data_IF_449488739001
#
_entry.id   IF_449488739001
#
_cell.length_a   1.000
_cell.length_b   1.000
_cell.length_c   1.000
_cell.angle_alpha   90.00
_cell.angle_beta   90.00
_cell.angle_gamma   90.00
#
_symmetry.space_group_name_H-M   'P 1'
#
loop_
_entity.id
_entity.type
_entity.pdbx_description
1 polymer ?
#
# COMPACT_ATOMS: atom_id res chain seq x y z
N UNK A 1 -42.82 -7.28 2.82
CA UNK A 1 -42.55 -6.96 3.57
C UNK A 1 -42.10 -7.92 4.36
N UNK A 2 -40.98 -8.50 3.64
CA UNK A 2 -40.47 -10.06 3.71
C UNK A 2 -39.92 -10.26 5.50
N UNK A 3 -40.10 -11.75 5.46
CA UNK A 3 -40.12 -12.69 6.93
C UNK A 3 -38.33 -12.11 6.95
N UNK A 4 -37.59 -11.98 5.90
CA UNK A 4 -36.47 -11.56 6.10
C UNK A 4 -36.36 -10.35 6.54
N UNK A 5 -36.69 -9.50 6.17
CA UNK A 5 -36.96 -7.55 6.57
C UNK A 5 -37.86 -7.46 8.16
N UNK A 6 -38.76 -8.47 8.60
CA UNK A 6 -39.32 -8.59 9.74
C UNK A 6 -37.67 -8.98 11.09
N UNK A 7 -37.11 -10.11 10.24
CA UNK A 7 -36.48 -10.91 11.13
C UNK A 7 -34.94 -9.54 11.05
N UNK A 8 -34.88 -8.49 9.97
CA UNK A 8 -33.96 -8.00 9.73
C UNK A 8 -34.32 -6.42 11.09
N UNK A 9 -35.74 -6.45 11.21
CA UNK A 9 -36.01 -5.59 11.74
C UNK A 9 -36.15 -5.99 13.26
N UNK A 10 -37.01 -6.97 13.81
CA UNK A 10 -36.59 -7.42 15.16
C UNK A 10 -34.87 -7.61 15.62
N UNK A 11 -34.11 -7.69 14.89
CA UNK A 11 -32.59 -7.73 15.33
C UNK A 11 -32.47 -6.76 15.14
N UNK A 12 -32.83 -5.82 14.45
CA UNK A 12 -32.23 -3.96 14.40
C UNK A 12 -33.03 -3.70 15.97
N UNK A 13 -34.11 -3.55 16.20
CA UNK A 13 -34.98 -3.38 17.27
C UNK A 13 -34.67 -3.84 18.63
N UNK A 14 -33.90 -5.35 18.52
CA UNK A 14 -33.47 -6.19 19.29
C UNK A 14 -31.88 -5.44 19.70
N UNK A 15 -31.16 -5.33 18.20
CA UNK A 15 -29.95 -4.31 18.99
C UNK A 15 -30.10 -3.11 18.79
N UNK A 16 -31.13 -2.43 18.70
CA UNK A 16 -31.05 -0.87 19.43
C UNK A 16 -32.34 -0.81 21.03
N UNK A 17 -31.92 -1.61 21.75
CA UNK A 17 -31.79 -1.52 22.95
C UNK A 17 -30.80 -0.52 23.27
N UNK A 18 -30.93 0.86 24.08
CA UNK A 18 -30.33 1.51 24.67
C UNK A 18 -29.94 0.56 25.68
N UNK A 19 -28.45 0.14 25.76
CA UNK A 19 -28.28 -0.54 27.08
C UNK A 19 -28.75 0.29 28.54
N UNK A 20 -29.96 0.32 28.44
CA UNK A 20 -31.01 1.17 29.63
C UNK A 20 -30.91 0.40 30.80
N UNK A 21 -30.22 0.50 32.12
CA UNK A 21 -29.99 0.27 33.02
C UNK A 21 -29.52 -1.22 33.52
N UNK A 22 -28.13 -0.78 34.26
CA UNK A 22 -27.32 -1.60 35.29
C UNK A 22 -26.21 -0.60 35.27
N UNK A 23 -26.62 0.60 36.41
CA UNK A 23 -25.68 1.09 36.83
C UNK A 23 -25.39 2.62 36.36
N UNK A 24 -26.60 3.18 35.85
CA UNK A 24 -26.47 4.59 35.76
C UNK A 24 -26.92 5.37 37.53
N UNK A 25 -25.74 6.13 37.57
CA UNK A 25 -25.89 6.52 38.37
C UNK A 25 -24.95 8.24 37.77
N UNK A 26 -25.56 9.71 37.91
CA UNK A 26 -24.70 10.74 38.10
C UNK A 26 -23.95 10.39 38.55
N UNK A 27 -22.69 10.00 38.72
CA UNK A 27 -21.81 10.09 39.45
C UNK A 27 -21.11 11.62 39.63
N UNK A 28 -20.69 11.99 40.91
CA UNK A 28 -20.13 13.28 40.95
C UNK A 28 -19.46 14.07 39.97
N UNK A 29 -19.83 14.67 39.01
CA UNK A 29 -18.76 15.41 38.20
C UNK A 29 -18.39 16.52 38.91
N UNK A 30 -17.39 17.19 39.23
CA UNK A 30 -17.25 18.15 39.83
C UNK A 30 -16.70 19.22 38.73
N UNK A 31 -16.61 20.67 38.84
CA UNK A 31 -15.84 21.88 37.67
C UNK A 31 -14.45 21.58 38.02
N UNK A 32 -13.66 21.02 39.15
CA UNK A 32 -12.48 20.29 38.91
C UNK A 32 -12.38 19.59 37.97
N UNK A 33 -12.86 18.87 37.73
CA UNK A 33 -12.87 17.97 36.54
C UNK A 33 -12.65 18.36 35.09
N UNK A 34 -13.49 19.15 35.18
CA UNK A 34 -13.60 20.04 33.82
C UNK A 34 -11.81 21.01 33.38
N UNK A 35 -11.18 21.13 34.73
CA UNK A 35 -10.39 21.72 34.81
C UNK A 35 -9.21 21.94 34.16
N UNK A 36 -8.92 20.18 33.87
CA UNK A 36 -7.77 20.08 32.90
C UNK A 36 -7.33 19.68 32.29
N UNK A 37 -9.01 19.96 31.42
CA UNK A 37 -9.10 18.69 30.14
C UNK A 37 -8.77 19.95 29.04
N UNK A 38 -7.99 19.93 28.28
CA UNK A 38 -7.62 20.43 27.19
C UNK A 38 -8.71 21.36 26.07
N UNK A 39 -9.58 20.36 25.81
CA UNK A 39 -10.81 21.13 25.64
C UNK A 39 -11.56 22.22 26.33
N UNK A 40 -11.50 22.75 27.26
CA UNK A 40 -11.98 23.71 28.06
C UNK A 40 -10.80 24.09 29.09
N UNK A 41 -9.95 24.59 27.91
CA UNK A 41 -8.49 25.38 28.09
C UNK A 41 -9.31 26.83 28.13
N UNK A 42 -8.59 27.61 28.69
CA UNK A 42 -9.08 28.93 28.96
C UNK A 42 -10.96 29.69 28.17
N UNK A 43 -11.28 28.51 28.84
CA UNK A 43 -13.02 28.62 28.83
C UNK A 43 -13.59 28.56 30.16
N UNK A 44 -14.50 30.37 30.11
CA UNK A 44 -15.01 30.04 31.37
C UNK A 44 -16.27 29.18 31.89
N UNK A 45 -15.82 28.85 32.95
CA UNK A 45 -16.86 27.30 33.03
C UNK A 45 -17.83 27.94 33.31
N UNK A 46 -18.55 29.07 34.08
CA UNK A 46 -19.56 29.61 34.52
C UNK A 46 -20.57 29.68 33.07
N UNK A 47 -20.05 29.91 31.99
CA UNK A 47 -20.52 30.38 30.69
C UNK A 47 -20.98 29.13 30.26
N UNK A 48 -20.34 27.72 30.65
CA UNK A 48 -20.84 26.26 29.76
C UNK A 48 -21.35 25.12 30.71
N UNK A 49 -21.25 25.83 32.52
CA UNK A 49 -21.56 24.72 33.08
C UNK A 49 -22.84 24.30 33.44
N UNK A 50 -24.24 25.09 32.93
CA UNK A 50 -25.61 24.95 32.78
C UNK A 50 -25.58 24.02 31.37
N UNK A 51 -24.58 23.72 30.79
CA UNK A 51 -24.73 22.55 29.80
C UNK A 51 -23.81 21.45 30.21
N UNK A 52 -22.64 21.83 30.51
CA UNK A 52 -22.12 20.54 30.91
C UNK A 52 -22.57 19.39 32.12
N UNK A 53 -23.58 20.27 33.20
CA UNK A 53 -23.35 20.22 33.88
C UNK A 53 -24.87 18.53 34.35
N UNK A 54 -25.22 18.30 32.83
CA UNK A 54 -26.75 17.64 32.25
C UNK A 54 -26.35 16.79 31.49
N UNK A 55 -24.49 16.75 31.25
CA UNK A 55 -24.21 15.70 30.55
C UNK A 55 -24.17 14.06 31.49
N UNK A 56 -24.30 13.44 30.58
CA UNK A 56 -23.76 11.91 31.07
C UNK A 56 -22.51 11.68 31.09
N UNK A 57 -22.18 11.03 32.39
CA UNK A 57 -20.82 10.22 32.87
C UNK A 57 -21.24 8.45 32.92
N UNK A 58 -20.40 7.95 32.25
CA UNK A 58 -20.17 6.89 31.78
C UNK A 58 -18.70 6.10 32.80
N UNK A 59 -18.55 4.55 33.16
CA UNK A 59 -17.91 3.85 32.94
C UNK A 59 -18.08 2.82 32.06
N UNK A 60 -16.65 2.87 31.31
CA UNK A 60 -16.49 1.56 30.22
C UNK A 60 -15.60 0.86 30.78
N UNK A 61 -16.06 -0.31 31.00
CA UNK A 61 -14.99 -1.27 31.26
C UNK A 61 -14.20 -1.62 29.87
N UNK A 62 -13.11 -2.47 30.39
CA UNK A 62 -11.96 -2.85 29.67
C UNK A 62 -12.17 -3.77 28.78
N UNK A 63 -11.99 -3.40 27.52
CA UNK A 63 -12.42 -4.63 25.90
C UNK A 63 -14.21 -4.09 25.54
N UNK A 64 -14.63 -3.24 26.26
CA UNK A 64 -15.86 -2.85 25.66
C UNK A 64 -15.69 -1.85 24.48
N UNK A 65 -16.51 -1.99 23.36
CA UNK A 65 -16.52 -1.28 22.34
C UNK A 65 -17.44 0.14 22.69
N UNK A 66 -16.86 1.28 22.51
CA UNK A 66 -17.86 2.71 22.85
C UNK A 66 -18.12 3.31 21.26
N UNK A 67 -17.10 3.07 20.44
CA UNK A 67 -17.80 3.69 19.20
C UNK A 67 -17.91 2.36 17.69
N UNK A 68 -18.80 1.73 17.51
CA UNK A 68 -19.19 0.93 16.13
C UNK A 68 -18.44 1.63 14.82
N UNK A 69 -17.74 1.03 14.06
CA UNK A 69 -17.37 1.27 12.59
C UNK A 69 -18.99 1.67 11.81
N UNK A 70 -18.66 2.72 11.29
CA UNK A 70 -19.71 2.42 9.84
C UNK A 70 -21.14 2.45 10.56
N UNK A 71 -21.34 2.86 12.01
CA UNK A 71 -22.62 3.60 12.56
C UNK A 71 -22.10 4.83 12.78
N UNK A 72 -23.20 5.32 12.57
CA UNK A 72 -23.54 7.10 13.06
C UNK A 72 -23.89 7.23 13.80
N UNK A 73 -22.82 7.35 14.97
CA UNK A 73 -22.98 7.61 16.63
C UNK A 73 -22.95 9.29 16.45
N UNK A 74 -23.95 9.73 17.18
CA UNK A 74 -24.47 11.37 17.57
C UNK A 74 -23.95 11.94 18.64
N UNK A 75 -23.22 11.07 19.49
CA UNK A 75 -22.17 11.66 20.73
C UNK A 75 -20.69 12.13 20.69
N UNK A 76 -20.22 13.21 21.16
CA UNK A 76 -19.12 13.65 21.37
C UNK A 76 -18.57 13.18 22.37
N UNK A 77 -17.99 12.18 23.23
CA UNK A 77 -17.19 12.10 24.18
C UNK A 77 -15.74 12.69 24.34
N UNK A 78 -15.78 12.93 26.12
CA UNK A 78 -14.72 13.11 26.42
C UNK A 78 -13.97 12.36 27.79
N UNK A 79 -12.55 11.79 27.52
CA UNK A 79 -12.20 10.67 28.41
C UNK A 79 -11.70 11.63 29.53
N UNK A 80 -12.41 11.48 30.78
CA UNK A 80 -12.17 11.64 32.00
C UNK A 80 -11.12 11.00 32.57
N UNK A 81 -10.77 9.60 32.20
CA UNK A 81 -10.38 9.12 32.89
C UNK A 81 -9.70 7.92 32.35
N UNK A 82 -8.62 6.87 32.09
CA UNK A 82 -8.20 6.08 31.89
C UNK A 82 -8.26 6.13 30.07
N UNK A 83 -8.06 5.13 29.50
CA UNK A 83 -7.69 4.77 27.76
C UNK A 83 -8.43 4.01 27.06
N UNK A 84 -8.58 5.01 25.25
CA UNK A 84 -9.45 4.29 24.61
C UNK A 84 -8.35 3.91 23.10
N UNK A 85 -8.94 2.61 22.51
CA UNK A 85 -7.58 1.79 21.91
C UNK A 85 -8.67 2.57 20.22
N UNK A 86 -8.33 2.92 19.31
CA UNK A 86 -8.90 2.97 17.87
C UNK A 86 -8.50 2.26 16.75
N UNK A 87 -9.02 1.71 15.98
CA UNK A 87 -9.05 0.38 15.41
C UNK A 87 -9.63 0.12 13.83
N UNK A 88 -9.06 -0.35 12.61
CA UNK A 88 -10.05 -0.14 11.56
C UNK A 88 -10.64 -0.69 10.80
N UNK A 89 -9.99 -2.46 11.27
CA UNK A 89 -10.34 -3.48 10.74
C UNK A 89 -11.40 -4.15 11.21
N UNK A 90 -11.06 -4.36 12.56
CA UNK A 90 -11.74 -4.59 13.68
C UNK A 90 -11.54 -4.98 14.85
N UNK A 91 -12.19 -5.31 16.37
CA UNK A 91 -11.76 -4.41 17.63
C UNK A 91 -10.25 -5.60 18.14
N UNK A 92 -10.19 -6.38 17.66
CA UNK A 92 -9.20 -7.30 18.08
C UNK A 92 -7.38 -6.93 17.51
N UNK A 93 -7.81 -6.05 16.41
CA UNK A 93 -6.78 -5.65 15.86
C UNK A 93 -5.83 -4.67 16.37
N UNK A 94 -4.60 -4.45 15.97
CA UNK A 94 -3.16 -3.18 16.36
C UNK A 94 -4.14 -2.52 16.18
N UNK A 95 -3.77 -1.36 17.65
CA UNK A 95 -4.54 0.46 17.49
C UNK A 95 -3.98 1.12 16.72
N UNK A 96 -4.41 1.62 15.56
CA UNK A 96 -3.83 2.89 15.00
C UNK A 96 -3.74 3.88 16.11
N UNK A 97 -4.48 4.31 17.06
CA UNK A 97 -4.02 5.02 18.05
C UNK A 97 -4.60 5.12 19.18
N UNK A 98 -4.12 5.69 20.20
CA UNK A 98 -4.29 5.11 21.59
C UNK A 98 -4.72 7.15 22.27
N UNK A 99 -6.03 6.80 22.54
CA UNK A 99 -6.56 8.15 23.34
C UNK A 99 -6.61 8.38 24.58
N UNK A 100 -5.87 8.89 24.96
CA UNK A 100 -5.60 9.38 26.56
C UNK A 100 -6.71 10.23 27.37
N UNK A 101 -6.56 9.95 28.89
CA UNK A 101 -7.22 11.12 29.32
C UNK A 101 -7.01 12.54 28.74
N UNK A 102 -8.36 13.45 28.81
CA UNK A 102 -8.03 14.91 28.09
C UNK A 102 -8.44 14.62 26.62
N UNK A 103 -8.32 13.19 26.08
CA UNK A 103 -8.53 13.34 24.58
C UNK A 103 -10.14 13.02 24.31
N UNK A 104 -10.86 13.23 23.09
CA UNK A 104 -11.96 12.86 22.63
C UNK A 104 -12.60 11.92 21.25
N UNK A 105 -13.71 11.86 21.12
CA UNK A 105 -13.72 10.51 20.10
C UNK A 105 -15.15 11.02 19.68
N UNK A 106 -15.67 10.45 18.63
CA UNK A 106 -17.01 10.67 17.61
C UNK A 106 -17.21 12.25 17.45
N UNK A 107 -16.39 13.09 17.44
CA UNK A 107 -16.39 14.73 17.33
C UNK A 107 -16.49 14.18 15.22
N UNK A 108 -16.38 13.63 15.19
CA UNK A 108 -16.06 13.75 13.32
C UNK A 108 -17.65 13.56 12.37
N UNK A 109 -17.59 12.50 13.72
CA UNK A 109 -19.53 11.99 13.31
C UNK A 109 -20.47 13.20 13.63
N UNK A 110 -20.23 13.80 14.53
CA UNK A 110 -21.35 14.89 14.97
C UNK A 110 -21.44 16.12 13.79
N UNK A 111 -20.17 15.88 13.61
CA UNK A 111 -19.30 17.51 12.50
C UNK A 111 -20.34 17.51 11.18
N UNK A 112 -19.98 16.21 10.60
CA UNK A 112 -19.99 16.37 8.89
C UNK A 112 -21.04 15.08 9.07
N UNK A 113 -21.74 14.46 9.97
CA UNK A 113 -23.21 13.27 9.63
C UNK A 113 -22.45 12.13 8.96
N UNK A 114 -21.63 11.76 9.03
CA UNK A 114 -21.38 10.69 8.73
C UNK A 114 -20.79 9.32 9.59
N UNK A 115 -20.75 8.14 8.91
CA UNK A 115 -20.76 7.21 9.49
C UNK A 115 -19.23 6.97 10.50
N UNK A 116 -18.65 6.58 11.48
CA UNK A 116 -17.79 5.88 12.33
C UNK A 116 -16.77 5.84 11.42
N UNK A 117 -15.06 6.72 11.20
CA UNK A 117 -14.32 5.37 10.48
C UNK A 117 -13.53 4.25 11.06
N UNK A 118 -13.54 4.19 12.75
CA UNK A 118 -12.73 3.32 13.31
C UNK A 118 -13.66 3.00 14.54
N UNK A 119 -13.24 1.57 14.81
CA UNK A 119 -14.12 0.86 15.97
C UNK A 119 -12.85 1.48 17.27
N UNK A 120 -13.83 2.27 18.33
CA UNK A 120 -13.21 3.16 19.58
C UNK A 120 -13.87 1.56 20.82
N UNK A 121 -12.46 0.88 21.20
CA UNK A 121 -12.96 0.49 22.76
C UNK A 121 -11.77 0.85 23.48
N UNK A 122 -12.41 0.40 24.77
CA UNK A 122 -11.84 0.28 26.00
C UNK A 122 -10.35 -0.11 26.19
N UNK A 123 -9.38 0.32 26.43
CA UNK A 123 -7.96 -0.41 26.50
C UNK A 123 -7.62 -0.28 28.04
N UNK A 124 -8.75 -0.08 29.15
CA UNK A 124 -8.27 -0.28 30.60
C UNK A 124 -10.02 0.67 31.05
N UNK A 125 -10.09 0.41 32.50
CA UNK A 125 -11.20 1.24 32.91
C UNK A 125 -11.46 2.58 32.52
N UNK A 126 -12.40 3.25 31.73
CA UNK A 126 -12.36 4.39 30.93
C UNK A 126 -13.75 5.13 31.57
N UNK A 127 -13.52 6.08 32.21
CA UNK A 127 -14.49 7.15 32.43
C UNK A 127 -14.27 8.26 31.35
N UNK A 128 -16.29 8.61 30.73
CA UNK A 128 -16.17 9.05 29.92
C UNK A 128 -17.29 9.90 30.04
N UNK A 129 -17.37 11.16 29.41
CA UNK A 129 -18.28 12.48 29.62
C UNK A 129 -19.00 12.36 28.34
N UNK A 130 -20.66 11.67 27.65
CA UNK A 130 -20.87 12.16 26.97
C UNK A 130 -21.80 13.01 26.93
N UNK A 131 -21.64 14.06 25.33
CA UNK A 131 -22.30 15.16 24.83
C UNK A 131 -23.06 14.72 23.87
N UNK A 132 -24.03 15.01 23.78
CA UNK A 132 -25.21 14.79 22.84
C UNK A 132 -25.28 15.71 21.92
N UNK A 133 -25.73 15.83 20.51
CA UNK A 133 -25.29 16.10 19.54
C UNK A 133 -25.90 17.85 19.64
N UNK A 134 -26.83 17.84 20.12
CA UNK A 134 -27.90 19.17 20.90
C UNK A 134 -27.08 20.26 22.17
N UNK A 135 -26.34 19.35 22.62
CA UNK A 135 -25.46 20.01 23.77
C UNK A 135 -24.11 20.50 22.98
N UNK A 136 -23.80 19.44 22.23
CA UNK A 136 -22.22 19.65 21.02
C UNK A 136 -22.81 21.30 20.70
N UNK A 137 -23.57 21.29 19.93
CA UNK A 137 -23.61 22.64 19.06
C UNK A 137 -24.00 23.93 19.76
N UNK A 138 -24.77 23.24 20.87
CA UNK A 138 -24.82 24.39 21.84
C UNK A 138 -23.23 25.17 22.85
N UNK A 139 -22.28 24.09 23.09
CA UNK A 139 -21.36 24.52 23.37
C UNK A 139 -20.46 25.36 22.49
N UNK A 140 -20.75 24.56 21.04
CA UNK A 140 -19.36 25.50 20.03
C UNK A 140 -20.60 27.07 20.01
N UNK A 141 -21.54 27.39 20.04
CA UNK A 141 -22.80 28.53 19.92
C UNK A 141 -22.39 29.67 21.11
N UNK A 142 -21.87 28.80 22.18
CA UNK A 142 -22.10 29.76 23.54
C UNK A 142 -20.25 29.76 23.36
N UNK A 143 -19.84 29.09 23.18
CA UNK A 143 -18.08 29.26 23.77
C UNK A 143 -17.11 29.44 22.49
N UNK A 144 -16.95 30.43 22.33
CA UNK A 144 -15.42 30.49 20.78
C UNK A 144 -14.36 29.80 21.53
N UNK A 145 -13.92 29.71 22.86
CA UNK A 145 -13.16 28.77 23.14
C UNK A 145 -13.10 27.53 23.10
N UNK A 146 -14.04 27.00 23.57
CA UNK A 146 -14.07 25.59 23.02
C UNK A 146 -14.27 25.06 21.64
N UNK A 147 -14.87 25.69 20.97
CA UNK A 147 -14.66 25.84 19.54
C UNK A 147 -13.51 25.60 19.12
N UNK A 148 -12.24 26.98 19.59
CA UNK A 148 -11.42 26.98 18.75
C UNK A 148 -10.55 26.12 19.72
N UNK A 149 -10.34 25.06 20.85
CA UNK A 149 -9.88 23.93 21.09
C UNK A 149 -10.15 22.90 20.98
N UNK A 150 -11.26 22.45 20.23
CA UNK A 150 -11.84 21.72 19.33
C UNK A 150 -10.99 21.48 17.97
N UNK A 151 -10.95 22.72 17.29
CA UNK A 151 -9.46 22.88 16.03
C UNK A 151 -8.20 22.55 16.04
N UNK A 152 -7.72 23.00 17.21
CA UNK A 152 -6.23 22.21 17.47
C UNK A 152 -6.45 21.10 17.96
N UNK A 153 -6.78 20.69 18.88
CA UNK A 153 -6.88 19.43 19.29
C UNK A 153 -6.69 18.60 17.48
N UNK A 154 -8.15 18.46 16.70
CA UNK A 154 -8.49 18.17 15.80
C UNK A 154 -6.84 18.51 14.00
N UNK A 155 -6.83 19.50 14.00
CA UNK A 155 -5.89 19.79 13.64
C UNK A 155 -4.15 19.35 13.71
N UNK A 156 -3.63 18.93 15.23
CA UNK A 156 -2.96 17.97 15.79
C UNK A 156 -3.27 16.73 15.33
N UNK A 157 -4.10 15.90 15.65
CA UNK A 157 -4.09 15.01 15.25
C UNK A 157 -3.86 14.19 13.55
N UNK A 158 -4.54 15.16 12.95
CA UNK A 158 -4.07 15.43 11.10
C UNK A 158 -2.82 15.40 10.81
N UNK A 159 -2.37 16.68 11.89
CA UNK A 159 -0.23 16.49 11.58
C UNK A 159 0.17 15.19 12.18
N UNK A 160 -0.68 14.53 12.99
CA UNK A 160 0.68 13.31 13.66
C UNK A 160 0.09 12.42 12.56
N UNK A 161 -0.77 11.91 12.39
CA UNK A 161 -1.50 11.14 11.16
C UNK A 161 -0.81 11.23 9.77
N UNK A 162 -0.26 12.80 9.10
CA UNK A 162 -0.28 13.08 8.08
C UNK A 162 1.80 12.53 8.26
N UNK A 163 2.43 13.05 9.45
CA UNK A 163 3.81 12.57 9.62
C UNK A 163 3.62 11.05 10.16
N UNK A 164 2.89 10.48 10.01
CA UNK A 164 3.32 9.08 10.65
C UNK A 164 2.96 8.12 9.24
N UNK A 165 2.61 8.73 8.27
CA UNK A 165 2.10 8.16 6.54
C UNK A 165 3.41 9.20 5.95
N UNK A 166 3.79 9.95 6.06
CA UNK A 166 5.21 10.35 5.62
C UNK A 166 6.54 9.27 5.79
N UNK A 167 6.67 8.73 7.25
CA UNK A 167 7.39 8.01 7.89
C UNK A 167 6.75 6.71 7.37
N UNK A 168 6.13 5.96 7.31
CA UNK A 168 6.20 4.75 6.74
C UNK A 168 6.03 4.77 5.39
N UNK A 169 5.85 5.54 4.38
CA UNK A 169 5.95 5.63 3.26
C UNK A 169 7.96 5.44 2.97
N UNK A 170 8.54 6.45 3.69
CA UNK A 170 10.03 6.50 3.70
C UNK A 170 10.95 5.28 4.08
N UNK A 171 9.99 4.29 5.07
CA UNK A 171 10.59 3.16 5.53
C UNK A 171 10.28 2.03 4.14
N UNK A 172 9.04 2.22 3.74
CA UNK A 172 8.82 0.87 2.68
C UNK A 172 9.61 1.55 1.21
N UNK A 173 10.09 2.86 1.01
CA UNK A 173 10.82 3.00 -0.10
C UNK A 173 12.58 2.26 0.89
N UNK A 174 13.00 2.88 1.71
CA UNK A 174 14.06 2.09 1.96
C UNK A 174 14.02 0.47 2.51
N UNK A 175 13.06 0.09 2.25
CA UNK A 175 13.08 -1.64 2.61
C UNK A 175 13.07 -1.95 0.64
N UNK A 176 12.30 -0.97 -0.24
CA UNK A 176 12.21 -1.71 -1.67
C UNK A 176 13.74 -1.35 -1.92
N UNK A 177 14.62 -0.42 -1.65
CA UNK A 177 15.60 -0.37 -1.96
C UNK A 177 16.95 -1.76 -1.24
N UNK A 178 16.57 -2.37 -0.44
CA UNK A 178 16.94 -3.02 0.39
C UNK A 178 17.15 -4.32 -0.35
N UNK A 179 15.80 -4.77 -0.52
CA UNK A 179 15.46 -6.33 -1.06
C UNK A 179 16.10 -5.72 -2.45
N UNK A 180 17.23 -6.44 -3.11
CA UNK A 180 17.61 -6.63 -3.92
C UNK A 180 16.61 -8.00 -5.17
N UNK A 181 15.67 -8.13 -4.87
CA UNK A 181 14.92 -9.91 -5.44
C UNK A 181 13.43 -8.95 -5.43
N UNK A 182 12.79 -9.34 -6.61
CA UNK A 182 11.20 -8.95 -6.69
C UNK A 182 10.55 -10.02 -5.86
N UNK A 183 9.69 -9.81 -5.10
CA UNK A 183 8.84 -10.44 -4.27
C UNK A 183 7.95 -11.43 -5.18
N UNK A 184 7.27 -11.21 -6.31
CA UNK A 184 6.81 -12.23 -7.22
C UNK A 184 7.24 -13.35 -8.16
N UNK A 185 7.87 -12.93 -8.37
CA UNK A 185 9.58 -13.39 -9.54
C UNK A 185 10.42 -14.35 -8.96
N UNK A 186 11.12 -13.63 -7.64
CA UNK A 186 12.03 -14.65 -7.74
C UNK A 186 13.42 -14.10 -7.99
N UNK A 187 13.06 -13.21 -9.17
CA UNK A 187 14.39 -12.76 -10.01
C UNK A 187 15.09 -11.44 -8.72
N UNK A 188 15.81 -10.93 -9.79
CA UNK A 188 16.56 -9.58 -9.19
C UNK A 188 15.64 -8.27 -9.43
N UNK A 189 15.67 -7.54 -8.60
CA UNK A 189 14.81 -6.43 -9.39
C UNK A 189 15.65 -5.12 -10.02
N UNK A 190 14.70 -4.48 -10.35
CA UNK A 190 15.75 -2.90 -10.80
C UNK A 190 16.73 -2.29 -10.01
N UNK A 191 16.68 -2.14 -9.02
CA UNK A 191 17.64 -1.87 -8.03
C UNK A 191 19.29 -1.85 -8.35
N UNK A 192 18.73 -3.84 -7.92
CA UNK A 192 20.02 -4.67 -8.12
C UNK A 192 20.65 -4.37 -9.69
N UNK A 193 20.21 -4.22 -10.77
CA UNK A 193 20.47 -3.82 -12.07
C UNK A 193 21.71 -2.48 -11.90
N UNK A 194 21.05 -2.21 -11.13
CA UNK A 194 21.31 -0.08 -11.65
C UNK A 194 22.43 -0.34 -10.31
N UNK A 195 22.96 -1.03 -9.38
CA UNK A 195 23.88 -1.00 -8.74
C UNK A 195 24.71 -2.00 -9.05
N UNK A 196 24.26 -3.12 -10.11
CA UNK A 196 26.03 -4.20 -10.78
C UNK A 196 26.21 -3.78 -12.52
N UNK A 197 24.92 -3.36 -13.04
CA UNK A 197 25.62 -2.98 -14.81
C UNK A 197 26.61 -2.29 -14.82
N UNK A 198 26.85 -1.38 -13.64
CA UNK A 198 28.15 -0.23 -13.87
C UNK A 198 29.51 -0.93 -13.60
N UNK A 199 28.95 -2.12 -12.61
CA UNK A 199 30.57 -3.16 -12.68
C UNK A 199 30.73 -3.65 -13.50
N UNK A 200 29.98 -4.42 -14.51
CA UNK A 200 29.91 -5.15 -15.48
C UNK A 200 30.78 -4.55 -16.46
N UNK A 201 30.02 -3.17 -16.54
CA UNK A 201 30.58 -2.30 -18.07
C UNK A 201 31.95 -1.69 -17.53
N UNK A 202 31.99 -1.42 -16.76
CA UNK A 202 33.51 -1.38 -16.08
C UNK A 202 34.63 -2.65 -16.57
N UNK A 203 34.22 -3.84 -16.07
CA UNK A 203 35.08 -4.80 -16.34
C UNK A 203 34.82 -5.06 -18.52
N UNK A 204 33.85 -4.71 -18.79
CA UNK A 204 34.04 -4.59 -20.24
C UNK A 204 35.41 -3.65 -20.71
N UNK A 205 35.01 -2.65 -20.72
CA UNK A 205 35.80 -1.43 -20.77
C UNK A 205 37.52 -1.44 -20.22
N UNK A 206 37.58 -2.36 -19.10
CA UNK A 206 39.16 -2.61 -19.16
C UNK A 206 39.51 -3.91 -19.16
N UNK A 207 38.75 -5.02 -19.53
CA UNK A 207 39.38 -6.14 -19.95
C UNK A 207 39.00 -6.95 -21.09
N UNK A 208 38.27 -6.21 -21.68
CA UNK A 208 37.90 -6.36 -23.64
C UNK A 208 37.10 -7.49 -23.14
N UNK A 209 36.14 -8.12 -22.06
CA UNK A 209 35.11 -8.93 -22.30
C UNK A 209 33.91 -8.19 -22.54
N UNK A 210 33.52 -9.04 -23.76
CA UNK A 210 32.05 -8.72 -24.25
C UNK A 210 30.89 -8.77 -23.27
N UNK A 211 30.03 -7.86 -23.64
CA UNK A 211 28.93 -7.64 -22.80
C UNK A 211 27.52 -7.57 -23.25
N UNK A 212 26.63 -8.68 -23.14
CA UNK A 212 25.34 -8.07 -24.01
C UNK A 212 23.97 -8.10 -23.04
N UNK A 213 23.44 -7.35 -23.29
CA UNK A 213 21.64 -7.64 -22.55
C UNK A 213 21.14 -7.78 -23.55
N UNK A 214 20.12 -8.76 -23.10
CA UNK A 214 18.60 -9.12 -23.54
C UNK A 214 17.12 -8.30 -22.86
N UNK A 215 16.47 -7.26 -23.15
CA UNK A 215 15.62 -6.31 -22.57
C UNK A 215 13.70 -7.37 -23.37
N UNK A 216 13.58 -8.02 -22.59
CA UNK A 216 12.11 -8.66 -22.65
C UNK A 216 11.21 -7.95 -22.51
N UNK A 217 10.12 -8.33 -23.36
CA UNK A 217 8.65 -7.99 -22.72
C UNK A 217 7.87 -9.03 -23.15
N UNK A 218 6.28 -8.99 -22.55
CA UNK A 218 5.35 -10.37 -22.25
C UNK A 218 4.56 -9.64 -23.66
N UNK A 219 4.16 -9.95 -24.77
CA UNK A 219 3.27 -9.50 -25.63
C UNK A 219 1.84 -9.72 -25.22
N UNK A 220 1.33 -8.54 -25.30
CA UNK A 220 -0.17 -8.45 -25.11
C UNK A 220 -0.41 -8.79 -23.76
N UNK A 221 0.33 -8.66 -22.24
CA UNK A 221 0.01 -8.78 -21.31
C UNK A 221 -1.21 -7.98 -20.46
N UNK A 222 -1.72 -6.40 -20.76
CA UNK A 222 -2.60 -5.84 -20.14
C UNK A 222 -3.72 -6.59 -20.58
N UNK A 223 -4.07 -6.79 -21.58
CA UNK A 223 -5.05 -7.41 -22.74
C UNK A 223 -5.36 -8.76 -22.07
N UNK A 224 -4.69 -9.56 -21.57
CA UNK A 224 -4.21 -10.85 -21.15
C UNK A 224 -5.05 -10.51 -19.42
N UNK A 225 -4.42 -10.18 -18.70
CA UNK A 225 -4.63 -9.34 -17.56
C UNK A 225 -6.58 -9.01 -17.56
N UNK A 226 -6.60 -7.95 -18.28
CA UNK A 226 -8.07 -7.84 -18.40
C UNK A 226 -9.40 -8.60 -18.86
N UNK A 227 -8.59 -10.06 -19.22
CA UNK A 227 -9.53 -11.17 -20.12
C UNK A 227 -9.26 -12.27 -18.77
N UNK A 228 -8.21 -12.55 -18.08
CA UNK A 228 -8.08 -13.92 -17.40
C UNK A 228 -7.45 -13.20 -15.76
N UNK A 229 -7.85 -12.30 -15.49
CA UNK A 229 -7.24 -11.59 -14.16
C UNK A 229 -6.26 -11.61 -14.17
N UNK A 230 -5.93 -10.30 -13.01
CA UNK A 230 -4.58 -10.18 -12.40
C UNK A 230 -3.78 -11.83 -11.72
N UNK A 231 -4.38 -12.21 -10.82
CA UNK A 231 -4.06 -13.45 -10.32
C UNK A 231 -3.67 -14.31 -11.69
N UNK A 232 -3.78 -14.71 -12.82
CA UNK A 232 -3.54 -15.26 -14.11
C UNK A 232 -2.69 -14.70 -14.55
N UNK A 233 -2.12 -13.24 -14.91
CA UNK A 233 -1.30 -12.36 -15.00
C UNK A 233 0.24 -12.35 -14.24
N UNK A 234 0.11 -12.77 -13.24
CA UNK A 234 1.23 -12.94 -12.26
C UNK A 234 1.79 -14.14 -12.02
N UNK A 235 0.42 -15.55 -12.63
CA UNK A 235 1.58 -17.16 -13.19
C UNK A 235 2.11 -16.76 -14.36
N UNK A 236 1.67 -15.72 -15.12
CA UNK A 236 2.52 -15.80 -16.34
C UNK A 236 4.05 -15.20 -15.96
N UNK A 237 3.91 -14.07 -15.16
CA UNK A 237 4.96 -13.13 -15.30
C UNK A 237 5.90 -14.57 -13.95
N UNK A 238 5.35 -15.10 -13.16
CA UNK A 238 5.97 -16.57 -12.36
C UNK A 238 6.77 -17.69 -13.61
N UNK A 239 5.78 -17.72 -14.57
CA UNK A 239 5.95 -18.77 -15.91
C UNK A 239 7.75 -18.13 -16.32
N UNK A 240 7.48 -16.89 -17.14
CA UNK A 240 8.19 -16.17 -17.75
C UNK A 240 9.51 -16.10 -16.95
N UNK A 241 9.35 -15.63 -15.50
CA UNK A 241 10.72 -15.55 -14.58
C UNK A 241 11.41 -16.98 -14.31
N UNK A 242 10.64 -17.98 -14.55
CA UNK A 242 11.61 -19.57 -13.93
C UNK A 242 12.09 -20.28 -15.49
N UNK A 243 11.21 -19.38 -16.36
CA UNK A 243 12.18 -19.83 -18.24
C UNK A 243 13.08 -19.09 -18.49
N UNK A 244 13.75 -17.74 -17.64
CA UNK A 244 14.63 -16.80 -17.79
C UNK A 244 15.75 -17.62 -17.16
N UNK A 245 15.28 -17.69 -15.70
CA UNK A 245 16.07 -18.29 -14.21
C UNK A 245 16.27 -19.39 -15.00
N UNK A 246 16.11 -21.04 -15.46
CA UNK A 246 16.78 -21.92 -15.76
C UNK A 246 17.55 -22.04 -17.04
N UNK A 247 17.29 -20.94 -17.65
CA UNK A 247 18.35 -20.90 -19.05
C UNK A 247 19.96 -19.89 -18.66
N UNK A 248 19.97 -19.44 -17.18
CA UNK A 248 21.02 -18.15 -17.15
C UNK A 248 22.19 -19.57 -16.94
N UNK A 249 23.19 -18.88 -17.24
CA UNK A 249 24.31 -19.41 -16.63
C UNK A 249 24.71 -18.66 -14.94
N UNK A 250 25.63 -19.54 -14.46
CA UNK A 250 25.93 -19.22 -12.84
C UNK A 250 26.62 -16.94 -13.24
N UNK A 251 26.87 -16.56 -14.43
CA UNK A 251 27.70 -15.71 -14.62
C UNK A 251 26.37 -14.81 -14.90
N UNK A 252 25.19 -15.11 -15.92
CA UNK A 252 24.50 -14.17 -16.29
C UNK A 252 23.30 -13.77 -14.75
N UNK A 253 22.07 -13.03 -15.29
CA UNK A 253 21.52 -12.45 -14.35
C UNK A 253 20.01 -12.32 -14.90
N UNK A 254 19.20 -12.21 -14.77
CA UNK A 254 17.81 -12.25 -15.18
C UNK A 254 17.46 -11.11 -13.55
N UNK A 255 16.66 -9.59 -14.57
CA UNK A 255 16.11 -8.94 -13.21
C UNK A 255 14.67 -8.40 -14.10
N UNK A 256 13.66 -8.47 -12.93
CA UNK A 256 12.50 -7.83 -13.31
C UNK A 256 12.44 -6.15 -13.30
N UNK A 257 12.45 -5.93 -14.64
CA UNK A 257 12.89 -4.18 -15.19
C UNK A 257 11.55 -3.25 -14.75
N UNK A 258 10.50 -3.94 -15.16
CA UNK A 258 9.34 -3.32 -14.86
C UNK A 258 8.07 -3.95 -14.75
N UNK A 259 6.98 -3.92 -15.21
CA UNK A 259 5.69 -4.82 -14.66
C UNK A 259 5.24 -5.73 -15.20
N UNK A 260 6.21 -5.80 -16.64
CA UNK A 260 6.00 -7.13 -17.51
C UNK A 260 7.22 -6.84 -18.57
N UNK A 261 8.00 -6.17 -18.04
CA UNK A 261 9.67 -6.23 -18.40
C UNK A 261 10.49 -7.11 -17.71
N UNK A 262 11.38 -7.51 -18.17
CA UNK A 262 12.67 -8.25 -17.84
C UNK A 262 14.05 -7.94 -18.58
N UNK A 263 15.07 -7.34 -18.03
CA UNK A 263 16.48 -7.95 -18.53
C UNK A 263 17.13 -8.66 -17.97
N UNK A 264 17.89 -9.76 -19.18
CA UNK A 264 18.61 -10.49 -18.87
C UNK A 264 20.24 -9.76 -19.14
N UNK A 265 20.96 -9.65 -18.75
CA UNK A 265 22.42 -9.63 -18.43
C UNK A 265 23.85 -10.69 -19.12
N UNK A 266 24.11 -10.65 -19.59
CA UNK A 266 25.11 -12.22 -20.22
C UNK A 266 26.69 -11.71 -20.18
N UNK A 267 27.20 -11.61 -19.16
CA UNK A 267 28.88 -11.16 -19.38
C UNK A 267 29.69 -12.41 -19.66
N UNK A 268 30.14 -11.68 -20.80
CA UNK A 268 31.24 -12.92 -21.70
C UNK A 268 30.78 -12.99 -22.80
N UNK A 269 29.54 -12.66 -22.99
CA UNK A 269 28.73 -12.95 -24.16
C UNK A 269 28.72 -11.90 -25.21
N UNK A 270 29.19 -12.45 -26.97
CA UNK A 270 29.21 -11.52 -27.67
C UNK A 270 27.53 -11.71 -28.48
N UNK A 271 27.10 -10.69 -29.55
CA UNK A 271 25.72 -10.25 -29.80
C UNK A 271 25.54 -11.58 -30.75
N UNK A 272 26.14 -12.23 -31.49
CA UNK A 272 26.19 -13.49 -32.26
C UNK A 272 25.41 -15.05 -30.71
N UNK A 273 26.26 -15.18 -30.19
CA UNK A 273 25.80 -15.36 -28.56
C UNK A 273 24.65 -15.02 -28.22
N UNK A 274 24.25 -13.56 -27.89
CA UNK A 274 23.14 -13.13 -27.04
C UNK A 274 22.17 -13.19 -27.91
N UNK A 275 22.02 -13.13 -28.99
CA UNK A 275 21.07 -13.15 -30.38
C UNK A 275 20.31 -14.91 -29.77
N UNK A 276 21.46 -15.83 -29.63
CA UNK A 276 20.72 -17.48 -29.72
C UNK A 276 20.45 -17.40 -28.65
N UNK A 277 20.82 -17.31 -27.14
CA UNK A 277 20.35 -16.95 -25.79
C UNK A 277 18.97 -16.80 -25.80
N UNK A 278 18.49 -15.09 -26.54
CA UNK A 278 17.31 -14.71 -26.76
C UNK A 278 16.53 -15.68 -27.82
N UNK A 279 16.77 -16.38 -28.68
CA UNK A 279 15.54 -16.89 -29.48
C UNK A 279 15.47 -18.20 -28.88
N UNK A 280 16.21 -19.00 -27.48
CA UNK A 280 15.99 -20.02 -27.11
C UNK A 280 15.21 -19.66 -25.85
N UNK A 281 15.48 -18.80 -25.29
CA UNK A 281 14.26 -17.68 -24.05
C UNK A 281 12.62 -17.96 -24.65
N UNK A 282 13.00 -16.90 -25.82
CA UNK A 282 11.35 -16.83 -26.74
C UNK A 282 10.95 -18.01 -26.83
N UNK A 283 11.18 -19.42 -27.50
CA UNK A 283 10.70 -20.42 -27.85
C UNK A 283 10.65 -20.93 -27.07
N UNK A 284 11.14 -20.98 -26.02
CA UNK A 284 10.69 -21.26 -24.38
C UNK A 284 9.73 -21.38 -24.11
N UNK A 285 9.20 -19.65 -23.61
CA UNK A 285 8.60 -19.19 -23.54
C UNK A 285 7.08 -19.42 -24.65
N UNK A 286 7.43 -19.45 -25.59
CA UNK A 286 5.68 -19.94 -26.70
C UNK A 286 5.18 -20.99 -26.57
N UNK A 287 6.23 -22.14 -26.06
CA UNK A 287 5.87 -23.60 -25.56
C UNK A 287 5.16 -24.01 -25.01
N UNK A 288 5.85 -22.97 -23.77
CA UNK A 288 5.29 -23.32 -22.28
C UNK A 288 3.77 -22.85 -21.91
N UNK A 289 3.03 -23.94 -21.60
CA UNK A 289 1.72 -23.61 -20.75
C UNK A 289 1.65 -22.76 -19.78
N UNK A 290 0.59 -21.93 -19.86
CA UNK A 290 0.36 -21.04 -18.90
C UNK A 290 -1.26 -21.96 -18.13
N UNK A 291 -0.75 -22.35 -16.62
CA UNK A 291 -2.29 -22.36 -16.30
C UNK A 291 -2.84 -21.73 -14.85
N UNK A 292 -4.21 -21.41 -15.04
CA UNK A 292 -4.87 -20.76 -13.92
C UNK A 292 -4.67 -21.25 -12.49
N UNK A 293 -5.60 -20.76 -11.51
CA UNK A 293 -5.51 -21.68 -10.25
C UNK A 293 -5.93 -22.50 -10.12
N UNK A 294 -7.10 -22.86 -10.77
CA UNK A 294 -8.02 -23.55 -11.34
C UNK A 294 -7.70 -24.96 -12.40
N UNK A 295 -6.02 -24.58 -11.85
CA UNK A 295 -5.59 -25.82 -13.58
C UNK A 295 -6.15 -25.72 -14.73
N UNK A 296 -6.44 -24.53 -14.73
CA UNK A 296 -7.66 -24.22 -16.13
C UNK A 296 -6.57 -23.96 -17.35
N UNK A 297 -6.08 -24.82 -18.36
CA UNK A 297 -5.20 -23.74 -19.55
C UNK A 297 -5.31 -23.01 -19.61
N UNK A 298 -4.84 -21.88 -20.19
CA UNK A 298 -4.50 -20.34 -20.44
C UNK A 298 -4.15 -20.09 -21.70
N UNK A 299 -4.39 -19.25 -22.54
CA UNK A 299 -3.60 -19.56 -23.70
C UNK A 299 -2.13 -18.93 -23.60
N UNK A 300 -1.21 -19.18 -24.43
CA UNK A 300 0.28 -18.91 -24.35
C UNK A 300 0.30 -17.74 -24.77
N UNK A 301 1.19 -17.88 -23.63
CA UNK A 301 1.92 -16.26 -23.87
C UNK A 301 3.20 -16.26 -24.80
N UNK A 302 3.42 -14.97 -25.27
CA UNK A 302 4.95 -15.02 -26.10
C UNK A 302 5.74 -13.23 -25.60
N UNK A 303 7.01 -13.37 -26.06
CA UNK A 303 7.35 -12.33 -25.66
C UNK A 303 8.16 -11.81 -26.92
N UNK A 304 8.31 -10.95 -26.87
CA UNK A 304 9.21 -9.71 -27.72
C UNK A 304 10.77 -9.44 -27.06
N UNK A 305 11.67 -9.46 -27.66
CA UNK A 305 13.07 -9.40 -27.40
C UNK A 305 13.96 -8.69 -28.21
N UNK A 306 14.48 -7.38 -27.16
CA UNK A 306 15.61 -6.68 -27.85
C UNK A 306 16.92 -7.03 -27.47
N UNK A 307 18.17 -7.29 -28.60
CA UNK A 307 19.54 -7.61 -28.15
C UNK A 307 20.19 -6.64 -28.51
N UNK A 308 21.06 -5.91 -27.36
CA UNK A 308 22.03 -4.83 -27.40
C UNK A 308 23.58 -5.68 -27.24
N UNK A 309 24.33 -5.51 -27.44
CA UNK A 309 25.92 -5.45 -27.08
C UNK A 309 26.75 -4.52 -26.76
N UNK A 310 27.72 -4.30 -26.13
CA UNK A 310 27.70 -3.16 -25.37
C UNK A 310 29.13 -2.58 -26.29
N UNK A 311 29.23 -1.27 -26.35
CA UNK A 311 30.42 -0.67 -27.69
C UNK A 311 31.06 0.49 -27.03
N UNK A 312 32.06 0.72 -27.43
CA UNK A 312 32.72 1.37 -26.44
C UNK A 312 32.82 2.21 -25.08
N UNK A 313 32.92 2.94 -24.80
CA UNK A 313 32.45 3.92 -23.87
C UNK A 313 31.51 4.52 -23.15
N UNK A 314 30.15 3.64 -23.93
CA UNK A 314 29.04 3.85 -24.04
C UNK A 314 28.59 4.29 -22.44
N UNK A 315 27.57 4.89 -21.92
CA UNK A 315 26.41 5.08 -20.59
C UNK A 315 25.61 4.07 -20.56
N UNK A 316 25.26 3.60 -19.18
CA UNK A 316 24.24 3.15 -18.76
C UNK A 316 22.94 2.90 -19.63
N UNK A 317 22.40 4.26 -19.78
CA UNK A 317 21.44 4.67 -20.36
C UNK A 317 21.42 4.71 -21.92
N UNK A 318 22.69 4.56 -22.52
CA UNK A 318 22.62 4.47 -23.94
C UNK A 318 22.86 3.15 -24.50
N UNK A 319 23.12 2.16 -23.54
CA UNK A 319 23.28 0.96 -23.52
C UNK A 319 21.73 -0.06 -23.67
N UNK A 320 21.19 0.42 -22.46
CA UNK A 320 19.41 0.04 -21.76
C UNK A 320 18.76 0.81 -23.32
N UNK A 321 18.91 1.75 -23.69
CA UNK A 321 18.14 2.50 -24.86
C UNK A 321 18.61 1.47 -25.86
N UNK A 322 19.40 1.30 -26.74
CA UNK A 322 19.72 0.39 -27.53
C UNK A 322 19.09 -1.28 -27.62
N UNK A 323 19.17 -1.80 -26.32
CA UNK A 323 18.07 -2.57 -26.39
C UNK A 323 16.66 -2.52 -26.11
N UNK A 324 16.25 -1.59 -25.38
CA UNK A 324 14.87 -0.73 -25.91
C UNK A 324 14.33 -0.43 -27.52
N UNK A 325 15.11 -0.06 -27.93
CA UNK A 325 14.76 0.43 -29.53
C UNK A 325 14.75 -0.85 -30.05
N UNK A 326 15.60 -1.73 -29.73
CA UNK A 326 15.48 -2.94 -30.67
C UNK A 326 14.08 -4.10 -29.83
N UNK A 327 13.67 -4.04 -28.57
CA UNK A 327 12.85 -4.74 -28.50
C UNK A 327 11.16 -3.64 -28.84
N UNK A 328 11.38 -2.56 -29.18
CA UNK A 328 10.37 -1.46 -29.90
C UNK A 328 10.10 -1.68 -31.54
N UNK A 329 11.06 -2.48 -31.80
CA UNK A 329 11.24 -2.59 -33.52
C UNK A 329 10.83 -4.35 -33.51
N UNK A 330 10.72 -5.21 -32.23
CA UNK A 330 10.01 -6.28 -32.42
C UNK A 330 8.75 -6.31 -32.09
N UNK A 331 8.22 -5.39 -31.17
CA UNK A 331 7.20 -5.19 -31.43
C UNK A 331 6.00 -4.49 -32.46
N UNK A 332 6.81 -4.27 -32.95
CA UNK A 332 6.54 -3.35 -34.00
C UNK A 332 5.94 -4.27 -35.66
N UNK A 333 7.08 -5.08 -35.65
CA UNK A 333 7.44 -6.08 -36.29
C UNK A 333 6.63 -7.63 -36.12
N UNK A 334 5.61 -7.48 -35.22
CA UNK A 334 4.36 -8.59 -35.33
C UNK A 334 4.77 -9.67 -34.45
N UNK A 335 5.61 -8.83 -33.47
CA UNK A 335 5.92 -9.45 -32.23
C UNK A 335 6.50 -10.69 -31.83
N UNK A 336 6.35 -11.30 -30.79
CA UNK A 336 7.27 -13.09 -30.62
C UNK A 336 8.33 -12.94 -31.41
N UNK A 337 9.09 -12.54 -31.33
CA UNK A 337 10.56 -12.07 -31.85
C UNK A 337 11.97 -11.59 -31.46
N UNK A 338 12.73 -11.88 -32.34
CA UNK A 338 14.24 -11.05 -31.56
C UNK A 338 14.67 -10.41 -32.45
N UNK A 339 14.57 -8.59 -31.73
CA UNK A 339 15.44 -7.93 -32.87
C UNK A 339 16.75 -7.37 -31.99
N UNK A 340 17.82 -7.22 -33.34
CA UNK A 340 19.16 -6.83 -32.46
C UNK A 340 19.50 -5.56 -32.45
N UNK A 341 20.05 -4.64 -31.83
CA UNK A 341 20.09 -3.87 -32.01
C UNK A 341 21.44 -3.29 -32.72
N UNK A 342 21.25 -2.10 -34.02
CA UNK A 342 21.82 -1.56 -34.68
C UNK A 342 23.29 -1.33 -34.30
N UNK A 343 24.19 -1.89 -34.53
CA UNK A 343 25.72 -1.42 -33.87
C UNK A 343 25.88 -0.12 -34.69
N UNK A 344 26.48 0.70 -34.16
CA UNK A 344 26.80 1.90 -34.68
C UNK A 344 28.53 1.52 -34.95
N UNK A 345 28.60 0.85 -35.79
CA UNK A 345 29.94 0.37 -37.15
C UNK A 345 30.16 -1.38 -36.74
N UNK A 346 30.03 -1.69 -38.04
CA UNK A 346 31.37 -2.85 -38.05
C UNK A 346 32.87 -2.57 -37.99
N UNK A 347 33.23 -3.26 -36.84
CA UNK A 347 34.41 -3.59 -36.41
C UNK A 347 34.88 -5.08 -37.17
N UNK A 348 35.06 -5.09 -38.24
CA UNK A 348 35.44 -5.63 -39.13
C UNK A 348 36.83 -6.57 -38.87
N UNK A 349 36.90 -7.86 -38.73
CA UNK A 349 38.41 -8.55 -38.74
C UNK A 349 39.15 -8.16 -37.24
N UNK A 350 39.00 -8.68 -36.35
CA UNK A 350 40.64 -9.97 -35.80
C UNK A 350 40.41 -11.22 -35.88
N UNK A 351 40.41 -11.78 -36.73
CA UNK A 351 41.04 -13.37 -37.23
C UNK A 351 42.80 -13.07 -37.88
N UNK A 352 43.54 -13.65 -37.10
CA UNK A 352 44.16 -14.16 -37.07
C UNK A 352 45.10 -14.79 -36.08
#
# INVERSE_FOLDING_TARGET
MNEKERAEEKARVQRMTPMNSANSRPGPFSPLDLYNLDIFNRVPLESVWGLVEQCRVYELNKGKVLIEKGVADKAFYIVLSGKLNVTLESVESEPISVIETGGTVGELSVLDHRPAPAYVTAQSPTRLMEIDEETFWRLIAVSHGFATNLMIMLAGRLRERNLSLEERDHLRKLMEHDIEVDSLTGLRNRWWLAGNLPRLMARYRRNKQPLSILMLDIDYFRPFNETYGRSSGDRALRMVAGIVESRLRATDSGTRYGAEEFVVTLPGTSIKGARIAAERLRESVAETEVRGIDATKLPPVTVSIGVAAMVGAENEDSFLGRAHRALSRAKSNGRNRTEVSDNGGDCAGLGA
#
